data_IF_585033096783
#
_entry.id   IF_585033096783
#
_cell.length_a   1.000
_cell.length_b   1.000
_cell.length_c   1.000
_cell.angle_alpha   90.00
_cell.angle_beta   90.00
_cell.angle_gamma   90.00
#
_symmetry.space_group_name_H-M   'P 1'
#
loop_
_entity.id
_entity.type
_entity.pdbx_description
1 polymer ?
#
# COMPACT_ATOMS: atom_id res chain seq x y z
N UNK A 1 -33.40 11.00 38.80
CA UNK A 1 -33.08 11.78 38.40
C UNK A 1 -31.48 11.91 37.66
N UNK A 2 -31.13 10.59 37.04
CA UNK A 2 -31.21 9.83 35.41
C UNK A 2 -31.35 11.45 34.54
N UNK A 3 -30.09 11.74 34.19
CA UNK A 3 -30.09 11.82 32.71
C UNK A 3 -28.44 11.25 32.18
N UNK A 4 -28.87 9.93 31.23
CA UNK A 4 -27.96 9.51 30.94
C UNK A 4 -27.69 10.08 29.11
N UNK A 5 -26.45 10.83 28.46
CA UNK A 5 -26.24 11.27 27.49
C UNK A 5 -25.53 10.08 26.68
N UNK A 6 -25.87 9.69 25.83
CA UNK A 6 -25.54 8.77 24.75
C UNK A 6 -25.20 9.56 23.40
N UNK A 7 -23.94 8.85 22.99
CA UNK A 7 -23.17 9.68 21.61
C UNK A 7 -24.18 9.46 20.35
N UNK A 8 -24.38 10.32 20.21
CA UNK A 8 -25.22 10.49 18.34
C UNK A 8 -24.51 10.00 17.54
N UNK A 9 -24.94 8.63 16.52
CA UNK A 9 -24.47 8.18 15.39
C UNK A 9 -24.61 9.19 14.62
N UNK A 10 -23.44 9.56 13.34
CA UNK A 10 -24.32 9.70 12.14
C UNK A 10 -24.88 8.54 11.50
N UNK A 11 -26.07 9.66 10.58
CA UNK A 11 -27.26 8.15 9.61
C UNK A 11 -26.30 7.59 8.18
N UNK A 12 -26.33 7.13 8.09
CA UNK A 12 -26.35 6.38 6.87
C UNK A 12 -27.41 6.66 5.07
N UNK A 13 -26.39 7.19 4.31
CA UNK A 13 -27.48 7.26 3.73
C UNK A 13 -27.83 6.00 2.62
N UNK A 14 -28.92 5.74 2.59
CA UNK A 14 -30.08 4.85 1.66
C UNK A 14 -29.63 5.50 0.49
N UNK A 15 -28.82 4.28 -0.62
CA UNK A 15 -28.73 3.96 -2.00
C UNK A 15 -30.46 3.57 -2.20
N UNK A 16 -31.13 4.02 -3.53
CA UNK A 16 -31.89 3.32 -3.65
C UNK A 16 -31.88 2.33 -4.71
N UNK A 17 -32.92 1.73 -4.88
CA UNK A 17 -31.86 -0.08 -6.00
C UNK A 17 -32.42 0.42 -7.17
N UNK A 18 -32.06 -0.34 -8.08
CA UNK A 18 -31.87 0.10 -9.41
C UNK A 18 -33.31 -0.95 -10.07
N UNK A 19 -34.02 0.04 -10.56
CA UNK A 19 -35.17 -0.48 -11.11
C UNK A 19 -35.04 -1.82 -11.93
N UNK A 20 -35.85 -2.94 -12.21
CA UNK A 20 -36.22 -3.77 -12.75
C UNK A 20 -36.09 -4.07 -13.72
N UNK A 21 -35.42 -4.56 -14.71
CA UNK A 21 -35.32 -4.20 -16.34
C UNK A 21 -36.45 -5.17 -16.78
N UNK A 22 -37.16 -4.74 -16.89
CA UNK A 22 -38.44 -5.62 -17.81
C UNK A 22 -38.25 -5.65 -18.97
N UNK A 23 -37.42 -7.05 -19.43
CA UNK A 23 -37.33 -7.67 -20.42
C UNK A 23 -38.19 -7.96 -21.41
N UNK A 24 -38.98 -6.85 -22.24
CA UNK A 24 -40.45 -7.13 -23.03
C UNK A 24 -40.00 -7.60 -24.54
N UNK A 25 -40.03 -9.03 -24.53
CA UNK A 25 -39.61 -9.89 -26.17
C UNK A 25 -40.11 -8.83 -26.91
N UNK A 26 -40.28 -8.15 -27.88
CA UNK A 26 -40.64 -8.10 -28.91
C UNK A 26 -40.59 -9.10 -30.32
N UNK A 27 -41.58 -9.91 -29.97
CA UNK A 27 -41.83 -10.96 -31.32
C UNK A 27 -40.82 -10.32 -32.61
N UNK A 28 -40.71 -11.51 -33.48
CA UNK A 28 -40.33 -11.44 -35.21
C UNK A 28 -41.51 -10.96 -35.86
N UNK A 29 -41.67 -10.14 -36.37
CA UNK A 29 -42.43 -10.33 -37.59
C UNK A 29 -41.56 -9.37 -38.70
N UNK A 30 -41.04 -10.75 -39.74
CA UNK A 30 -40.63 -9.96 -41.29
C UNK A 30 -41.89 -9.88 -42.17
N UNK A 31 -42.13 -9.12 -43.14
CA UNK A 31 -42.99 -9.01 -44.11
C UNK A 31 -41.52 -8.67 -45.46
N UNK A 32 -41.63 -9.48 -46.88
CA UNK A 32 -41.05 -9.61 -47.74
C UNK A 32 -40.50 -8.24 -48.33
N UNK A 33 -39.45 -8.62 -49.35
CA UNK A 33 -38.71 -8.03 -50.30
C UNK A 33 -39.65 -6.40 -50.74
N UNK A 34 -39.12 -5.26 -51.01
CA UNK A 34 -39.91 -4.20 -51.98
C UNK A 34 -37.97 -3.60 -51.99
N UNK A 35 -37.50 -3.08 -53.35
CA UNK A 35 -36.57 -2.34 -53.69
C UNK A 35 -36.74 -1.06 -53.08
N UNK A 36 -35.89 -0.40 -52.19
CA UNK A 36 -35.81 1.01 -51.90
C UNK A 36 -35.12 1.40 -50.74
N UNK A 37 -34.13 2.44 -51.29
CA UNK A 37 -32.76 3.28 -50.92
C UNK A 37 -33.01 2.84 -50.03
N UNK A 38 -31.95 2.87 -48.92
CA UNK A 38 -31.95 2.99 -47.22
C UNK A 38 -32.15 4.71 -46.86
N UNK A 39 -33.17 4.28 -46.38
CA UNK A 39 -33.87 5.45 -45.62
C UNK A 39 -33.12 5.66 -44.35
N UNK A 40 -32.38 7.27 -44.70
CA UNK A 40 -31.59 6.97 -43.29
C UNK A 40 -32.27 7.69 -41.91
N UNK A 41 -31.46 6.38 -41.07
CA UNK A 41 -31.88 6.20 -39.74
C UNK A 41 -32.31 7.42 -39.51
N UNK A 42 -33.36 7.26 -38.37
CA UNK A 42 -34.26 8.46 -37.56
C UNK A 42 -32.72 9.16 -36.68
N UNK A 43 -32.74 10.37 -36.97
CA UNK A 43 -32.14 11.23 -36.01
C UNK A 43 -31.24 10.95 -34.68
N UNK A 44 -32.20 10.06 -33.91
CA UNK A 44 -32.20 9.78 -32.89
C UNK A 44 -31.38 8.05 -33.04
N UNK A 45 -30.93 7.50 -34.01
CA UNK A 45 -30.07 6.45 -34.10
C UNK A 45 -28.47 6.78 -34.33
N UNK A 46 -28.61 7.83 -35.56
CA UNK A 46 -27.76 8.61 -36.35
C UNK A 46 -27.10 9.77 -35.78
N UNK A 47 -27.37 9.74 -34.14
CA UNK A 47 -27.13 10.39 -32.75
C UNK A 47 -25.85 10.30 -32.46
N UNK A 48 -24.57 10.12 -33.33
CA UNK A 48 -23.46 10.44 -33.30
C UNK A 48 -22.70 11.52 -32.17
N UNK A 49 -22.42 11.46 -31.39
CA UNK A 49 -21.92 12.13 -30.08
C UNK A 49 -21.76 13.21 -30.63
N UNK A 50 -21.98 14.60 -30.12
CA UNK A 50 -21.24 16.16 -30.81
C UNK A 50 -20.06 16.19 -30.77
N UNK A 51 -19.02 16.77 -31.33
CA UNK A 51 -17.84 16.36 -30.98
C UNK A 51 -17.34 16.91 -30.01
N UNK A 52 -17.95 17.98 -28.92
CA UNK A 52 -17.52 18.40 -27.98
C UNK A 52 -17.70 17.59 -26.52
N UNK A 53 -18.17 16.26 -27.52
CA UNK A 53 -18.55 15.47 -25.96
C UNK A 53 -17.66 14.27 -26.19
N UNK A 54 -17.16 14.28 -27.54
CA UNK A 54 -16.31 13.03 -27.60
C UNK A 54 -14.67 13.32 -27.21
N UNK A 55 -14.81 14.85 -27.25
CA UNK A 55 -13.61 15.60 -26.51
C UNK A 55 -13.38 15.55 -25.08
N UNK A 56 -14.43 15.57 -24.52
CA UNK A 56 -14.69 15.40 -23.05
C UNK A 56 -14.41 13.93 -22.65
N UNK A 57 -15.09 13.17 -23.46
CA UNK A 57 -14.86 12.00 -22.52
C UNK A 57 -13.15 11.46 -23.04
N UNK A 58 -12.55 12.07 -24.10
CA UNK A 58 -11.12 11.85 -24.50
C UNK A 58 -10.37 12.12 -23.34
N UNK A 59 -10.60 13.46 -22.71
CA UNK A 59 -9.74 14.73 -21.76
C UNK A 59 -10.13 13.66 -20.35
N UNK A 60 -11.42 13.33 -20.32
CA UNK A 60 -11.75 12.74 -18.82
C UNK A 60 -11.15 11.12 -18.62
N UNK A 61 -10.83 10.41 -20.09
CA UNK A 61 -10.06 9.53 -19.97
C UNK A 61 -8.56 9.28 -19.61
N UNK A 62 -8.17 10.51 -19.99
CA UNK A 62 -6.60 11.10 -20.14
C UNK A 62 -6.50 11.24 -18.46
N UNK A 63 -7.31 11.97 -18.13
CA UNK A 63 -6.72 12.47 -16.39
C UNK A 63 -7.56 10.87 -15.69
N UNK A 64 -8.66 10.13 -15.69
CA UNK A 64 -8.70 8.69 -15.49
C UNK A 64 -7.36 7.72 -15.49
N UNK A 65 -6.35 8.01 -16.40
CA UNK A 65 -5.83 7.49 -16.88
C UNK A 65 -4.17 7.47 -15.99
N UNK A 66 -4.18 8.92 -15.71
CA UNK A 66 -2.87 9.33 -14.99
C UNK A 66 -3.23 9.27 -13.36
N UNK A 67 -4.04 9.25 -12.84
CA UNK A 67 -4.77 9.13 -12.06
C UNK A 67 -4.58 7.40 -11.51
N UNK A 68 -4.80 6.75 -12.23
CA UNK A 68 -4.52 4.86 -11.92
C UNK A 68 -3.23 4.83 -11.75
N UNK A 69 -2.41 5.69 -12.51
CA UNK A 69 -0.69 5.51 -12.51
C UNK A 69 -0.27 6.48 -11.48
N UNK A 70 -0.67 7.34 -10.46
CA UNK A 70 -0.76 7.93 -9.35
C UNK A 70 -0.98 6.81 -8.31
N UNK A 71 -2.42 6.31 -8.56
CA UNK A 71 -2.68 5.40 -7.69
C UNK A 71 -1.89 4.18 -7.46
N UNK A 72 -1.35 3.13 -8.64
CA UNK A 72 -0.33 2.00 -8.27
C UNK A 72 1.12 2.95 -7.65
N UNK A 73 1.54 4.06 -8.53
CA UNK A 73 2.99 4.70 -7.80
C UNK A 73 2.74 5.00 -6.18
N UNK A 74 1.99 5.35 -5.90
CA UNK A 74 1.50 5.34 -4.05
C UNK A 74 1.31 4.54 -3.75
N UNK A 75 0.14 3.89 -4.25
CA UNK A 75 0.27 2.53 -3.28
C UNK A 75 1.63 1.15 -3.38
N UNK A 76 2.29 1.27 -4.24
CA UNK A 76 3.52 0.88 -4.27
C UNK A 76 4.78 1.46 -3.33
N UNK A 77 4.71 3.04 -3.14
CA UNK A 77 5.55 3.30 -2.29
C UNK A 77 5.15 3.28 -0.74
N UNK A 78 3.97 3.32 -0.78
CA UNK A 78 2.71 2.82 0.36
C UNK A 78 3.19 1.43 1.10
N UNK A 79 3.21 0.25 0.35
CA UNK A 79 3.70 -1.03 0.00
C UNK A 79 5.35 -0.99 0.79
N UNK A 80 6.03 -0.47 0.33
CA UNK A 80 7.54 -0.31 0.34
C UNK A 80 7.89 0.24 1.77
N UNK A 81 7.16 0.88 1.86
CA UNK A 81 7.42 1.80 3.26
C UNK A 81 7.44 0.84 4.66
N UNK A 82 6.24 0.16 4.65
CA UNK A 82 5.23 -0.57 5.46
C UNK A 82 6.57 -2.17 5.44
N UNK A 83 6.96 -2.69 3.99
CA UNK A 83 7.93 -3.98 4.03
C UNK A 83 9.35 -2.92 5.02
N UNK A 84 9.47 -1.98 4.57
CA UNK A 84 10.57 -1.48 5.24
C UNK A 84 10.60 -1.20 6.56
N UNK A 85 9.54 -1.08 7.16
CA UNK A 85 9.60 -0.91 8.37
C UNK A 85 9.58 -2.71 9.04
N UNK A 86 8.93 -3.49 8.45
CA UNK A 86 8.93 -4.81 9.37
C UNK A 86 10.18 -5.28 8.75
N UNK A 87 10.90 -5.42 7.57
CA UNK A 87 12.43 -5.76 7.32
C UNK A 87 13.81 -5.06 8.24
N UNK A 88 13.17 -4.14 8.63
CA UNK A 88 13.88 -3.01 9.75
C UNK A 88 14.05 -3.40 10.99
N UNK A 89 12.67 -3.78 11.26
CA UNK A 89 12.37 -4.59 13.07
C UNK A 89 12.88 -6.46 12.94
N UNK A 90 12.81 -7.13 11.37
CA UNK A 90 13.18 -8.36 12.03
C UNK A 90 14.63 -8.21 11.72
N UNK A 91 15.43 -7.52 10.83
CA UNK A 91 16.44 -7.23 11.05
C UNK A 91 17.63 -6.71 12.04
N UNK A 92 17.01 -6.24 13.04
CA UNK A 92 17.24 -5.27 14.03
C UNK A 92 16.96 -6.66 15.45
N UNK A 93 15.66 -7.40 15.13
CA UNK A 93 15.90 -8.19 16.40
C UNK A 93 16.89 -9.93 15.95
N UNK A 94 16.84 -10.28 14.84
CA UNK A 94 17.98 -11.15 14.40
C UNK A 94 19.18 -10.45 14.80
N UNK A 95 19.55 -8.98 14.54
CA UNK A 95 21.46 -8.41 14.57
C UNK A 95 21.17 -8.86 16.17
N UNK A 96 19.93 -8.13 16.50
CA UNK A 96 20.31 -8.35 18.42
C UNK A 96 20.34 -9.65 19.44
N UNK A 97 19.74 -10.69 18.44
CA UNK A 97 20.23 -11.70 18.91
C UNK A 97 20.90 -12.73 18.52
N UNK A 98 22.12 -11.96 16.93
CA UNK A 98 23.40 -13.16 16.93
C UNK A 98 24.12 -12.27 17.76
N UNK A 99 23.94 -10.86 17.90
CA UNK A 99 25.74 -10.22 18.66
C UNK A 99 25.43 -10.58 20.42
N UNK A 100 23.92 -10.69 20.55
CA UNK A 100 24.21 -11.13 22.53
C UNK A 100 24.70 -12.55 22.38
N UNK A 101 24.30 -13.99 21.14
CA UNK A 101 25.11 -14.67 21.57
C UNK A 101 26.27 -15.09 20.77
N UNK A 102 26.51 -14.16 20.24
CA UNK A 102 28.48 -14.09 19.96
C UNK A 102 29.17 -13.22 20.77
N UNK A 103 28.74 -12.24 21.48
CA UNK A 103 29.38 -11.40 22.82
C UNK A 103 29.07 -12.19 24.13
N UNK A 104 28.34 -12.89 24.30
CA UNK A 104 28.06 -13.91 25.45
C UNK A 104 28.66 -14.90 25.35
N UNK A 105 28.89 -15.53 24.34
CA UNK A 105 30.17 -16.95 23.94
C UNK A 105 31.26 -16.32 23.95
N UNK A 106 31.61 -14.88 23.32
CA UNK A 106 33.04 -14.44 23.57
C UNK A 106 33.50 -14.57 24.57
N UNK A 107 32.05 -13.63 25.32
CA UNK A 107 32.77 -13.28 26.89
C UNK A 107 32.34 -14.10 28.05
N UNK A 108 32.26 -15.52 27.82
CA UNK A 108 32.10 -16.30 28.63
C UNK A 108 33.25 -17.17 28.48
N UNK A 109 33.90 -17.44 27.34
CA UNK A 109 35.24 -18.30 26.90
C UNK A 109 36.66 -17.55 27.01
N UNK A 110 36.50 -15.64 27.83
CA UNK A 110 37.44 -14.93 28.05
C UNK A 110 37.74 -15.57 29.64
N UNK A 111 39.04 -15.55 29.73
CA UNK A 111 39.58 -15.44 31.18
C UNK A 111 39.65 -14.05 31.48
N UNK A 112 39.22 -13.58 32.52
CA UNK A 112 38.84 -12.62 33.36
C UNK A 112 39.82 -11.95 34.48
N UNK A 113 40.57 -13.30 34.60
CA UNK A 113 41.72 -12.85 36.21
C UNK A 113 40.95 -12.63 37.18
N UNK A 114 41.81 -11.63 38.00
CA UNK A 114 41.11 -11.07 38.98
C UNK A 114 39.63 -10.54 38.92
N UNK A 115 39.24 -9.89 37.68
CA UNK A 115 37.81 -9.54 37.41
C UNK A 115 36.68 -10.80 37.10
N UNK A 116 37.08 -11.93 37.13
CA UNK A 116 36.29 -12.68 37.32
C UNK A 116 35.45 -12.95 38.81
N UNK A 117 35.69 -12.35 39.60
CA UNK A 117 34.89 -12.24 41.00
C UNK A 117 33.85 -11.11 41.06
N UNK A 118 33.84 -10.23 40.07
CA UNK A 118 32.97 -9.28 40.29
C UNK A 118 31.50 -9.84 39.51
N UNK A 119 30.63 -9.36 40.11
CA UNK A 119 29.25 -9.79 39.57
C UNK A 119 28.98 -8.85 38.43
N UNK A 120 28.10 -9.11 37.75
CA UNK A 120 27.48 -8.53 36.49
C UNK A 120 29.13 -8.65 35.64
N UNK A 121 29.97 -8.42 35.86
CA UNK A 121 31.39 -8.14 34.90
C UNK A 121 31.70 -7.99 33.44
N UNK A 122 31.50 -9.41 33.04
CA UNK A 122 30.82 -10.24 32.07
C UNK A 122 29.70 -9.38 30.92
N UNK A 123 28.77 -9.10 31.76
CA UNK A 123 27.53 -8.56 31.21
C UNK A 123 27.69 -7.46 30.96
N UNK A 124 28.66 -6.38 31.80
CA UNK A 124 28.66 -5.10 31.40
C UNK A 124 29.78 -4.75 30.31
N UNK A 125 30.73 -5.96 29.89
CA UNK A 125 31.71 -5.64 29.34
C UNK A 125 31.00 -6.39 28.06
N UNK A 126 30.34 -7.66 27.89
CA UNK A 126 29.41 -7.45 26.73
C UNK A 126 28.34 -5.64 26.24
N UNK A 127 28.18 -5.63 27.31
CA UNK A 127 27.11 -4.44 26.89
C UNK A 127 27.71 -3.25 26.46
N UNK A 128 28.99 -3.26 27.01
CA UNK A 128 30.22 -2.01 25.81
C UNK A 128 30.41 -2.71 24.89
N UNK A 129 30.96 -3.78 24.57
CA UNK A 129 31.15 -4.56 23.14
C UNK A 129 30.11 -3.90 22.41
N UNK A 130 28.73 -3.74 22.32
CA UNK A 130 27.64 -4.27 21.93
C UNK A 130 27.78 -2.61 21.27
N UNK A 131 27.59 -1.54 22.26
CA UNK A 131 27.56 -0.43 21.90
C UNK A 131 28.67 0.17 20.97
N UNK A 132 29.54 -0.13 21.42
CA UNK A 132 31.13 0.18 20.29
C UNK A 132 30.90 -0.22 19.09
N UNK A 133 30.32 -1.92 18.67
CA UNK A 133 29.88 -2.00 17.62
C UNK A 133 29.04 -1.48 16.52
N UNK A 134 28.10 -1.47 17.39
CA UNK A 134 27.13 -0.67 17.11
C UNK A 134 27.43 0.82 16.68
N UNK A 135 28.13 1.48 17.23
CA UNK A 135 28.67 2.96 16.85
C UNK A 135 29.52 2.87 15.47
N UNK A 136 30.51 1.83 15.37
CA UNK A 136 31.42 1.22 14.16
C UNK A 136 30.81 1.16 12.78
N UNK A 137 29.30 0.37 13.45
CA UNK A 137 28.75 -0.22 11.96
C UNK A 137 27.74 0.79 11.54
N UNK A 138 27.44 2.21 12.06
CA UNK A 138 26.96 2.92 11.90
C UNK A 138 27.60 4.07 11.26
N UNK A 139 28.79 4.38 11.66
CA UNK A 139 30.10 4.86 11.02
C UNK A 139 30.51 4.57 9.53
N UNK A 140 30.35 3.21 9.63
CA UNK A 140 30.70 2.37 8.19
C UNK A 140 29.51 2.56 7.69
N UNK A 141 28.48 2.72 7.59
CA UNK A 141 27.72 3.33 6.90
C UNK A 141 27.12 3.97 6.23
N UNK A 142 27.39 5.19 7.10
CA UNK A 142 27.55 6.44 6.86
C UNK A 142 28.53 6.85 5.52
N UNK A 143 30.24 6.17 5.94
CA UNK A 143 30.94 6.29 5.04
C UNK A 143 30.67 5.88 3.15
N UNK A 144 30.29 4.70 3.78
CA UNK A 144 29.85 3.85 2.81
C UNK A 144 28.51 4.65 1.87
N UNK A 145 27.38 5.18 2.19
CA UNK A 145 26.65 6.36 1.81
C UNK A 145 27.10 7.16 1.13
N UNK A 146 28.61 7.73 2.03
CA UNK A 146 28.89 9.07 1.32
C UNK A 146 29.34 8.92 -0.02
N UNK A 147 29.94 7.50 -0.13
CA UNK A 147 30.91 6.83 -1.48
C UNK A 147 29.99 6.70 -2.11
N UNK A 148 28.65 6.58 -2.52
CA UNK A 148 27.67 6.17 -3.71
C UNK A 148 27.14 7.23 -3.75
#
# INVERSE_FOLDING_TARGET
MEENQAPTTPSRPISPPPSSWKSTRSKLQNPSTESSRPTPPPPSVTRLWRPAAQRNLRNQWTKLASYRQQWSSSSSSSLSQATSLVNSYLSQRQFLVYTCILSLGYMNDMELGVLSDMPNIRKKACWKLLKQQELHRRKLLSFYKDMV
#
